data_IF_777065828399
#
_entry.id   IF_777065828399
#
_cell.length_a   1.000
_cell.length_b   1.000
_cell.length_c   1.000
_cell.angle_alpha   90.00
_cell.angle_beta   90.00
_cell.angle_gamma   90.00
#
_symmetry.space_group_name_H-M   'P 1'
#
loop_
_entity.id
_entity.type
_entity.pdbx_description
1 polymer ?
#
# COMPACT_ATOMS: atom_id res chain seq x y z
N UNK A 1 -22.26 -19.85 19.96
CA UNK A 1 -22.02 -18.26 19.91
C UNK A 1 -21.52 -17.25 19.40
N UNK A 2 -21.64 -17.46 17.43
CA UNK A 2 -20.91 -16.14 16.95
C UNK A 2 -21.63 -14.84 17.54
N UNK A 3 -20.87 -14.03 18.40
CA UNK A 3 -21.00 -13.12 18.71
C UNK A 3 -20.87 -12.22 17.17
N UNK A 4 -21.51 -11.25 17.26
CA UNK A 4 -21.36 -10.16 15.66
C UNK A 4 -20.52 -9.44 16.28
N UNK A 5 -19.13 -9.45 15.17
CA UNK A 5 -18.02 -9.14 15.06
C UNK A 5 -18.44 -8.20 14.07
N UNK A 6 -18.40 -6.29 14.81
CA UNK A 6 -18.26 -5.44 14.05
C UNK A 6 -16.82 -5.31 13.64
N UNK A 7 -16.51 -5.65 12.43
CA UNK A 7 -15.31 -5.22 11.60
C UNK A 7 -15.19 -3.72 11.52
N UNK A 8 -14.31 -3.54 12.46
CA UNK A 8 -14.35 -1.68 12.29
C UNK A 8 -13.65 -1.07 11.00
N UNK A 9 -14.34 -0.32 10.84
CA UNK A 9 -13.82 0.30 8.88
C UNK A 9 -12.29 1.02 9.20
N UNK A 10 -11.71 0.72 8.26
CA UNK A 10 -10.29 1.35 7.96
C UNK A 10 -10.92 2.92 7.02
N UNK A 11 -10.67 4.13 7.98
CA UNK A 11 -11.13 5.39 7.57
C UNK A 11 -9.55 5.87 7.70
N UNK A 12 -8.86 6.78 6.96
CA UNK A 12 -7.98 7.28 7.13
C UNK A 12 -6.58 6.85 6.80
N UNK A 13 -6.35 5.40 6.60
CA UNK A 13 -5.17 4.79 6.34
C UNK A 13 -4.86 3.98 5.01
N UNK A 14 -4.44 3.79 4.52
CA UNK A 14 -4.40 3.87 3.08
C UNK A 14 -2.95 3.59 2.10
N UNK A 15 -2.59 3.08 0.87
CA UNK A 15 -1.73 3.02 0.05
C UNK A 15 -1.39 4.50 -0.73
N UNK A 16 -0.23 4.59 -0.91
CA UNK A 16 0.00 5.38 -2.41
C UNK A 16 1.37 4.97 -2.71
N UNK A 17 1.48 5.16 -4.09
CA UNK A 17 2.33 4.51 -5.15
C UNK A 17 3.15 6.59 -5.39
N UNK A 18 4.32 6.41 -4.92
CA UNK A 18 4.83 7.39 -5.46
C UNK A 18 6.34 7.66 -6.35
N UNK A 19 6.87 8.20 -7.36
CA UNK A 19 7.84 8.22 -7.96
C UNK A 19 9.03 8.79 -7.09
N UNK A 20 10.05 8.18 -6.86
CA UNK A 20 11.36 8.69 -6.71
C UNK A 20 12.51 8.28 -6.97
N UNK A 21 13.66 9.39 -7.89
CA UNK A 21 14.55 9.23 -8.27
C UNK A 21 15.47 7.87 -7.78
N UNK A 22 15.93 7.18 -8.13
CA UNK A 22 16.96 6.20 -8.21
C UNK A 22 18.07 6.35 -8.38
N UNK A 23 19.59 6.06 -7.73
CA UNK A 23 20.39 5.96 -8.21
C UNK A 23 21.01 4.91 -9.00
N UNK A 24 20.23 3.79 -8.20
CA UNK A 24 20.72 2.50 -8.71
C UNK A 24 20.35 2.44 -10.13
N UNK A 25 18.73 2.84 -10.27
CA UNK A 25 18.39 2.20 -11.97
C UNK A 25 18.52 3.82 -12.73
N UNK A 26 19.50 4.75 -12.20
CA UNK A 26 19.08 5.84 -13.01
C UNK A 26 18.59 6.39 -13.42
N UNK A 27 17.05 6.24 -13.09
CA UNK A 27 15.53 6.49 -13.49
C UNK A 27 14.66 6.81 -12.02
N UNK A 28 13.55 7.52 -12.35
CA UNK A 28 12.35 7.85 -11.37
C UNK A 28 12.05 6.50 -11.26
N UNK A 29 11.46 5.72 -10.23
CA UNK A 29 11.52 4.50 -9.95
C UNK A 29 9.84 4.39 -8.59
N UNK A 30 8.90 3.71 -8.53
CA UNK A 30 7.66 3.61 -7.87
C UNK A 30 7.78 3.10 -6.57
N UNK A 31 7.53 3.86 -5.30
CA UNK A 31 7.92 3.12 -4.06
C UNK A 31 5.74 2.91 -3.47
N UNK A 32 5.70 2.28 -2.94
CA UNK A 32 4.67 2.12 -2.37
C UNK A 32 5.06 2.37 -0.83
N UNK A 33 3.76 3.22 -0.65
CA UNK A 33 4.00 3.93 0.78
C UNK A 33 2.65 3.36 1.90
N UNK A 34 2.63 3.06 3.01
CA UNK A 34 1.45 3.36 3.93
C UNK A 34 1.44 4.63 4.53
N UNK A 35 0.47 5.22 4.20
CA UNK A 35 0.14 6.67 4.50
C UNK A 35 -1.15 6.16 5.88
N UNK A 36 -0.81 6.77 7.46
CA UNK A 36 -1.32 7.19 8.14
C UNK A 36 -1.85 8.44 8.61
N UNK A 37 -2.98 8.77 7.79
CA UNK A 37 -3.81 10.36 8.12
C UNK A 37 -4.95 10.45 9.21
N UNK A 38 -4.81 9.23 10.09
CA UNK A 38 -5.42 9.60 11.27
C UNK A 38 -4.70 9.95 12.25
N UNK A 39 -5.61 10.60 13.30
CA UNK A 39 -5.12 11.02 14.73
C UNK A 39 -4.59 9.95 15.67
N UNK A 40 -4.73 8.61 15.36
CA UNK A 40 -4.70 7.07 15.97
C UNK A 40 -3.20 6.77 14.92
N UNK A 41 -2.19 6.34 16.09
CA UNK A 41 -0.90 5.90 16.49
C UNK A 41 -1.72 3.89 16.05
N UNK A 42 -0.99 3.75 14.78
CA UNK A 42 -1.43 2.15 14.52
C UNK A 42 -0.37 1.13 15.27
N UNK A 43 -0.71 0.19 15.66
CA UNK A 43 0.59 -0.57 16.35
C UNK A 43 0.91 -2.31 15.74
N UNK A 44 1.97 -2.82 15.94
CA UNK A 44 2.30 -3.66 14.82
C UNK A 44 1.88 -4.10 13.92
N UNK A 45 1.79 -3.42 12.74
CA UNK A 45 1.69 -3.15 11.39
C UNK A 45 2.24 -4.33 10.32
N UNK A 46 1.74 -5.27 9.52
CA UNK A 46 1.58 -5.69 8.83
C UNK A 46 1.02 -5.89 7.69
N UNK A 47 1.91 -5.47 6.03
CA UNK A 47 1.94 -5.42 4.97
C UNK A 47 2.12 -6.64 4.23
N UNK A 48 1.49 -7.37 3.58
CA UNK A 48 1.30 -8.57 2.58
C UNK A 48 1.52 -8.38 1.39
N UNK A 49 2.33 -7.93 0.61
CA UNK A 49 2.35 -7.57 -0.88
C UNK A 49 2.31 -8.82 -1.96
N UNK A 50 1.53 -8.73 -3.00
CA UNK A 50 1.95 -9.45 -4.26
C UNK A 50 1.09 -8.94 -5.09
N UNK A 51 1.74 -9.22 -6.99
CA UNK A 51 1.11 -8.78 -7.58
C UNK A 51 0.36 -10.44 -8.64
N UNK A 52 -0.72 -10.07 -9.34
CA UNK A 52 -1.08 -10.72 -10.05
C UNK A 52 -2.32 -10.82 -11.24
N UNK A 53 -1.68 -11.00 -11.94
CA UNK A 53 -2.81 -10.96 -13.46
C UNK A 53 -2.52 -12.09 -14.33
N UNK A 54 -3.19 -11.35 -15.98
CA UNK A 54 -2.49 -12.08 -17.14
C UNK A 54 -1.74 -10.85 -18.10
N UNK A 55 -0.85 -11.51 -18.25
CA UNK A 55 0.27 -10.45 -19.31
C UNK A 55 0.43 -11.74 -21.08
N UNK A 56 0.49 -11.35 -21.54
CA UNK A 56 0.29 -12.03 -22.91
C UNK A 56 -0.42 -13.35 -22.91
N UNK A 57 -1.33 -13.36 -22.48
CA UNK A 57 -2.33 -14.51 -21.97
C UNK A 57 -2.17 -15.55 -21.26
N UNK A 58 -1.03 -15.41 -20.20
CA UNK A 58 -0.26 -16.36 -19.31
C UNK A 58 -0.85 -15.28 -18.36
N UNK A 59 -0.98 -16.52 -16.66
CA UNK A 59 -0.98 -15.92 -15.29
C UNK A 59 0.56 -15.98 -15.13
N UNK A 60 -0.02 -14.80 -14.41
CA UNK A 60 1.26 -14.30 -13.38
C UNK A 60 0.88 -14.24 -12.24
N UNK A 61 2.01 -14.60 -10.87
CA UNK A 61 2.02 -14.14 -9.82
C UNK A 61 3.21 -14.11 -9.37
N UNK A 62 3.16 -13.27 -8.50
CA UNK A 62 4.66 -13.26 -7.46
C UNK A 62 4.46 -13.80 -6.30
N UNK A 63 5.59 -13.91 -5.59
CA UNK A 63 5.69 -14.65 -4.42
C UNK A 63 4.94 -13.28 -3.06
N UNK A 64 4.97 -13.79 -2.02
CA UNK A 64 4.16 -12.40 -1.18
C UNK A 64 5.68 -12.28 -0.06
N UNK A 65 5.58 -10.70 -0.18
CA UNK A 65 6.60 -10.50 0.42
C UNK A 65 5.57 -9.66 1.71
N UNK A 66 6.51 -9.69 3.13
CA UNK A 66 6.05 -9.04 4.34
C UNK A 66 6.83 -8.11 4.89
N UNK A 67 5.97 -6.77 4.72
CA UNK A 67 6.88 -5.74 6.13
C UNK A 67 6.09 -5.54 7.39
N UNK A 68 6.96 -5.63 8.16
CA UNK A 68 6.31 -5.08 9.49
C UNK A 68 7.09 -3.95 10.51
N UNK A 69 6.43 -3.36 10.73
CA UNK A 69 6.66 -2.64 11.32
C UNK A 69 6.21 -2.26 12.65
N UNK A 70 6.82 -1.63 13.60
CA UNK A 70 6.23 -1.72 15.17
C UNK A 70 5.33 -0.92 15.08
N UNK A 71 5.35 0.19 14.56
CA UNK A 71 4.32 1.40 14.85
C UNK A 71 4.25 2.38 13.79
N UNK A 72 3.09 2.99 13.39
CA UNK A 72 3.17 4.01 12.14
C UNK A 72 2.52 5.45 13.25
N UNK A 73 3.73 6.29 13.46
CA UNK A 73 2.57 7.69 14.07
C UNK A 73 1.52 7.78 13.18
N UNK A 74 0.27 8.90 14.11
CA UNK A 74 -0.78 9.84 14.19
C UNK A 74 0.11 10.54 12.48
N UNK A 75 -0.89 10.89 11.32
CA UNK A 75 -0.28 12.05 10.59
C UNK A 75 1.10 11.65 10.12
N UNK A 76 1.49 10.36 9.83
CA UNK A 76 2.99 9.79 9.27
C UNK A 76 2.35 8.84 8.10
N UNK A 77 3.68 8.64 7.30
CA UNK A 77 4.12 7.64 6.26
C UNK A 77 5.08 6.85 6.70
N UNK A 78 5.04 5.55 6.42
CA UNK A 78 6.31 4.84 5.88
C UNK A 78 6.13 4.17 4.65
N UNK A 79 7.47 4.39 4.34
CA UNK A 79 7.76 3.52 2.66
C UNK A 79 7.96 1.97 3.44
N UNK A 80 7.13 1.46 2.40
CA UNK A 80 7.00 0.04 2.44
C UNK A 80 8.17 -0.87 1.53
N UNK A 81 7.40 -0.52 -0.09
CA UNK A 81 8.48 -1.28 -0.71
C UNK A 81 8.73 -0.53 -2.39
N UNK A 82 9.44 -0.59 -3.05
CA UNK A 82 9.42 -0.71 -4.36
C UNK A 82 8.52 -1.62 -5.65
N UNK A 83 8.09 -0.81 -5.77
CA UNK A 83 7.13 -1.52 -7.21
C UNK A 83 7.83 -1.80 -8.65
N UNK A 84 8.82 -2.80 -8.88
CA UNK A 84 8.97 -3.21 -10.09
C UNK A 84 8.46 -3.17 -11.25
N UNK A 85 8.87 -2.21 -11.97
CA UNK A 85 8.50 -2.09 -13.71
C UNK A 85 7.44 -3.05 -14.42
N UNK A 86 8.00 -4.54 -14.53
CA UNK A 86 7.60 -5.30 -14.65
C UNK A 86 6.19 -5.84 -13.75
N UNK A 87 5.57 -5.36 -12.87
CA UNK A 87 4.53 -5.53 -12.11
C UNK A 87 3.27 -4.50 -12.61
N UNK A 88 3.93 -3.57 -12.94
CA UNK A 88 3.01 -2.27 -12.98
C UNK A 88 1.71 -2.26 -14.15
N UNK A 89 1.98 -3.61 -14.72
CA UNK A 89 0.98 -4.54 -15.81
C UNK A 89 -0.19 -5.28 -15.23
N UNK A 90 0.23 -5.42 -13.66
CA UNK A 90 -0.41 -6.35 -13.34
C UNK A 90 -1.43 -5.52 -11.71
N UNK A 91 -2.44 -6.53 -11.15
CA UNK A 91 -3.03 -6.01 -10.07
C UNK A 91 -1.60 -5.88 -8.68
N UNK A 92 -1.71 -5.03 -8.27
CA UNK A 92 -0.50 -5.11 -6.66
C UNK A 92 -1.81 -5.32 -5.81
N UNK A 93 -1.80 -5.67 -4.64
CA UNK A 93 -2.51 -6.38 -3.92
C UNK A 93 -1.59 -6.06 -2.92
N UNK A 94 -2.33 -5.14 -1.63
CA UNK A 94 -1.63 -5.04 -0.35
C UNK A 94 -2.60 -5.20 1.18
N UNK A 95 -2.63 -6.40 1.48
CA UNK A 95 -3.23 -6.73 2.44
C UNK A 95 -2.45 -5.93 3.84
N UNK A 96 -3.05 -5.45 4.61
CA UNK A 96 -2.92 -4.70 5.45
C UNK A 96 -3.55 -4.86 6.68
N UNK A 97 -2.78 -5.44 8.16
CA UNK A 97 -3.30 -5.92 9.56
C UNK A 97 -2.53 -5.00 10.24
N UNK A 98 -3.38 -4.42 11.39
CA UNK A 98 -2.66 -3.42 12.17
C UNK A 98 -3.83 -3.16 13.62
N UNK A 99 -3.23 -2.86 14.78
CA UNK A 99 -3.91 -2.90 15.95
C UNK A 99 -3.92 -0.95 15.78
N UNK A 100 -5.40 -0.72 16.15
CA UNK A 100 -5.35 0.92 16.93
C UNK A 100 -6.71 0.80 18.30
N UNK A 101 -6.08 1.18 19.35
CA UNK A 101 -6.76 1.58 20.55
C UNK A 101 -7.08 -0.49 20.86
N UNK A 102 -5.88 -1.16 20.43
CA UNK A 102 -6.10 -2.59 20.79
C UNK A 102 -7.63 -3.38 20.28
N UNK A 103 -7.87 -2.60 19.44
CA UNK A 103 -8.70 -3.59 17.67
C UNK A 103 -7.56 -3.70 16.90
N UNK A 104 -7.94 -5.03 16.55
CA UNK A 104 -7.52 -5.80 15.01
C UNK A 104 -7.91 -5.08 13.88
N UNK A 105 -7.85 -4.47 13.18
CA UNK A 105 -7.85 -4.18 11.50
C UNK A 105 -7.48 -4.86 10.46
N UNK A 106 -8.40 -4.71 9.98
CA UNK A 106 -7.63 -5.64 8.42
C UNK A 106 -8.49 -4.92 7.50
N UNK A 107 -7.52 -4.63 6.09
CA UNK A 107 -8.06 -4.50 4.66
C UNK A 107 -7.06 -4.33 3.42
N UNK A 108 -7.54 -4.61 2.61
CA UNK A 108 -6.96 -4.96 1.22
C UNK A 108 -6.76 -4.37 0.34
N UNK A 109 -5.98 -3.67 -0.35
CA UNK A 109 -5.81 -2.53 -1.23
C UNK A 109 -4.79 -3.21 -2.69
N UNK A 110 -5.98 -2.79 -3.73
CA UNK A 110 -5.36 -3.25 -5.41
C UNK A 110 -5.33 -1.88 -5.67
N UNK A 111 -3.85 -1.70 -6.26
CA UNK A 111 -3.53 -0.63 -7.03
C UNK A 111 -4.19 -1.75 -8.74
N UNK A 112 -5.07 -1.44 -9.35
CA UNK A 112 -5.32 -2.22 -10.38
C UNK A 112 -4.40 -2.17 -11.91
N UNK A 113 -3.94 -3.94 -12.63
CA UNK A 113 -3.09 -3.25 -13.72
C UNK A 113 -3.41 -1.98 -14.24
N UNK A 114 -2.16 -1.41 -14.63
CA UNK A 114 -1.85 0.09 -15.56
C UNK A 114 -2.04 0.96 -13.88
N UNK A 115 -2.75 0.90 -13.21
CA UNK A 115 -3.06 2.55 -12.55
C UNK A 115 -2.29 3.15 -11.82
N UNK A 116 -0.56 2.62 -11.68
CA UNK A 116 0.19 3.13 -11.58
C UNK A 116 0.83 3.62 -12.95
N UNK A 117 0.57 5.24 -12.38
CA UNK A 117 1.33 5.54 -14.15
C UNK A 117 1.26 7.56 -13.73
N UNK A 118 1.81 8.21 -14.81
CA UNK A 118 2.46 9.46 -14.63
C UNK A 118 0.78 10.55 -14.44
N UNK A 119 -0.61 9.50 -15.08
CA UNK A 119 -1.50 10.39 -15.69
C UNK A 119 -2.30 10.79 -14.85
N UNK A 120 -2.18 10.16 -14.01
CA UNK A 120 -4.12 9.33 -12.91
C UNK A 120 -3.02 9.73 -11.49
N UNK A 121 -2.72 11.26 -11.28
CA UNK A 121 -1.59 11.31 -9.79
C UNK A 121 -2.39 12.24 -9.05
N UNK A 122 -2.64 12.12 -7.88
CA UNK A 122 -2.96 13.31 -6.93
C UNK A 122 -2.32 13.52 -5.45
N UNK A 123 -1.81 14.66 -5.29
CA UNK A 123 -1.28 15.01 -3.71
C UNK A 123 -1.37 13.59 -3.03
N UNK A 124 -0.01 13.23 -2.58
CA UNK A 124 -0.09 12.35 -1.49
C UNK A 124 -0.05 13.13 0.06
N UNK A 125 -1.16 13.15 0.82
CA UNK A 125 -1.28 13.69 2.44
C UNK A 125 0.19 12.87 2.99
N UNK A 126 0.71 14.26 3.73
CA UNK A 126 1.68 14.02 4.33
C UNK A 126 3.06 14.25 3.71
N UNK A 127 3.31 13.50 2.62
CA UNK A 127 4.31 13.73 1.46
C UNK A 127 4.76 14.90 0.72
N UNK A 128 3.42 15.50 0.50
CA UNK A 128 3.31 16.95 -0.57
C UNK A 128 3.66 16.55 -1.80
N UNK A 129 3.45 15.12 -2.29
CA UNK A 129 4.32 14.87 -3.51
C UNK A 129 3.15 13.96 -4.29
N UNK A 130 3.23 14.36 -5.69
CA UNK A 130 1.79 13.41 -6.53
C UNK A 130 2.53 12.10 -6.41
N UNK A 131 1.29 11.39 -6.47
CA UNK A 131 1.48 9.77 -6.57
C UNK A 131 0.20 9.37 -6.49
N UNK A 132 -0.36 7.84 -7.20
CA UNK A 132 -1.63 6.96 -7.22
C UNK A 132 -1.78 6.71 -5.46
N UNK A 133 -3.27 6.74 -5.22
CA UNK A 133 -3.67 6.61 -4.24
C UNK A 133 -4.63 5.77 -3.85
N UNK A 134 -4.89 4.55 -3.51
CA UNK A 134 -5.98 3.80 -2.99
C UNK A 134 -6.62 3.27 -1.91
N UNK A 135 -7.35 3.73 -1.70
CA UNK A 135 -8.48 3.52 0.18
C UNK A 135 -9.32 2.56 -0.12
#
# INVERSE_FOLDING_TARGET
MKKDIIIPEVENVFFAAVQEWSDDFMEKVWYAYLVNDSDFLIESVMVVSKAFGTIDGEMKKTSLLRHAFVAVPAVSVVKVEMIEKSVLALNNEFMLTFFMDGKLYDKKFIFKANSINETEVEEVPILFVDGVIVR
#
